data_IF_139525189708
#
_entry.id   IF_139525189708
#
_cell.length_a   1.000
_cell.length_b   1.000
_cell.length_c   1.000
_cell.angle_alpha   90.00
_cell.angle_beta   90.00
_cell.angle_gamma   90.00
#
_symmetry.space_group_name_H-M   'P 1'
#
loop_
_entity.id
_entity.type
_entity.pdbx_description
1 polymer ?
#
# COMPACT_ATOMS: atom_id res chain seq x y z
N UNK A 1 -3.06 18.34 -35.24
CA UNK A 1 -3.31 17.87 -36.13
C UNK A 1 -5.43 17.88 -36.50
N UNK A 2 -5.96 18.39 -37.83
CA UNK A 2 -6.83 18.00 -37.37
C UNK A 2 -8.05 17.13 -37.54
N UNK A 3 -8.67 16.63 -36.69
CA UNK A 3 -10.01 15.31 -36.88
C UNK A 3 -10.43 15.03 -38.03
N UNK A 4 -10.75 15.94 -38.81
CA UNK A 4 -11.18 15.21 -40.41
C UNK A 4 -9.68 14.80 -40.96
N UNK A 5 -8.47 15.20 -40.62
CA UNK A 5 -7.36 14.92 -41.96
C UNK A 5 -6.99 13.38 -40.94
N UNK A 6 -7.35 13.24 -39.56
CA UNK A 6 -7.48 12.01 -39.15
C UNK A 6 -8.35 10.68 -39.20
N UNK A 7 -9.22 11.42 -39.49
CA UNK A 7 -10.80 10.47 -40.37
C UNK A 7 -10.51 10.17 -41.38
N UNK A 8 -9.21 11.05 -42.59
CA UNK A 8 -9.56 10.83 -43.56
C UNK A 8 -8.73 9.88 -43.66
N UNK A 9 -7.12 9.97 -43.08
CA UNK A 9 -5.89 9.40 -42.95
C UNK A 9 -6.09 7.35 -42.58
N UNK A 10 -7.35 7.72 -41.79
CA UNK A 10 -7.83 6.44 -41.27
C UNK A 10 -8.62 5.36 -42.30
N UNK A 11 -9.48 6.35 -42.76
CA UNK A 11 -10.32 5.41 -43.95
C UNK A 11 -9.25 4.98 -45.67
N UNK A 12 -8.53 6.05 -45.65
CA UNK A 12 -7.07 6.11 -46.75
C UNK A 12 -6.67 4.56 -46.08
N UNK A 13 -6.26 4.59 -44.77
CA UNK A 13 -5.36 3.28 -44.35
C UNK A 13 -6.67 2.09 -44.77
N UNK A 14 -7.60 1.99 -44.24
CA UNK A 14 -8.52 1.13 -44.01
C UNK A 14 -8.73 0.68 -45.57
N UNK A 15 -9.03 1.30 -46.82
CA UNK A 15 -8.91 1.09 -48.27
C UNK A 15 -7.84 0.55 -48.76
N UNK A 16 -6.49 1.12 -48.07
CA UNK A 16 -5.31 0.32 -49.03
C UNK A 16 -4.56 -0.81 -48.38
N UNK A 17 -5.51 -1.18 -46.78
CA UNK A 17 -5.55 -2.36 -46.37
C UNK A 17 -5.58 -3.79 -46.94
N UNK A 18 -4.83 -4.72 -47.46
CA UNK A 18 -5.14 -5.74 -47.69
C UNK A 18 -6.92 -6.13 -46.77
N UNK A 19 -7.62 -6.62 -47.78
CA UNK A 19 -8.81 -7.25 -47.60
C UNK A 19 -9.10 -8.43 -46.51
N UNK A 20 -10.10 -8.74 -45.70
CA UNK A 20 -10.18 -9.04 -44.92
C UNK A 20 -9.86 -10.99 -45.51
N UNK A 21 -10.21 -11.18 -46.54
CA UNK A 21 -10.03 -12.32 -46.81
C UNK A 21 -8.70 -12.97 -47.55
N UNK A 22 -7.93 -11.77 -48.11
CA UNK A 22 -6.37 -12.01 -48.10
C UNK A 22 -5.82 -12.42 -46.58
N UNK A 23 -5.87 -11.51 -46.21
CA UNK A 23 -5.67 -11.69 -44.45
C UNK A 23 -5.71 -12.91 -43.99
N UNK A 24 -7.06 -13.41 -43.82
CA UNK A 24 -6.95 -15.04 -43.53
C UNK A 24 -6.85 -16.04 -44.00
N UNK A 25 -6.78 -15.78 -45.46
CA UNK A 25 -5.93 -16.32 -46.28
C UNK A 25 -4.44 -16.55 -46.41
N UNK A 26 -3.79 -15.94 -46.09
CA UNK A 26 -2.12 -15.41 -45.68
C UNK A 26 -2.47 -16.28 -44.14
N UNK A 27 -2.81 -15.96 -43.20
CA UNK A 27 -2.70 -16.37 -41.78
C UNK A 27 -2.38 -18.11 -41.90
N UNK A 28 -3.99 -18.61 -42.84
CA UNK A 28 -4.09 -20.18 -42.95
C UNK A 28 -2.80 -20.54 -43.05
N UNK A 29 -2.39 -20.05 -44.29
CA UNK A 29 -1.21 -20.60 -45.58
C UNK A 29 0.09 -20.40 -44.20
N UNK A 30 0.50 -19.30 -43.56
CA UNK A 30 1.52 -19.43 -42.33
C UNK A 30 1.35 -20.21 -41.32
N UNK A 31 -0.07 -20.23 -40.86
CA UNK A 31 -0.06 -21.59 -39.94
C UNK A 31 0.55 -23.14 -40.44
N UNK A 32 -0.59 -23.07 -41.70
CA UNK A 32 0.13 -24.64 -42.30
C UNK A 32 1.53 -24.66 -42.58
N UNK A 33 2.31 -23.67 -42.69
CA UNK A 33 3.75 -23.68 -43.55
C UNK A 33 4.24 -23.61 -41.85
N UNK A 34 4.21 -23.38 -40.68
CA UNK A 34 4.02 -23.33 -39.29
C UNK A 34 4.32 -25.00 -38.98
N UNK A 35 2.95 -25.35 -38.98
CA UNK A 35 2.44 -26.64 -38.35
C UNK A 35 3.48 -27.71 -39.21
N UNK A 36 3.39 -27.13 -40.76
CA UNK A 36 4.22 -28.40 -41.38
C UNK A 36 5.86 -28.38 -40.61
N UNK A 37 6.49 -27.24 -40.50
CA UNK A 37 7.54 -27.54 -40.12
C UNK A 37 8.31 -27.34 -38.77
N UNK A 38 7.24 -27.45 -38.16
CA UNK A 38 7.12 -27.20 -36.16
C UNK A 38 6.25 -28.57 -35.91
N UNK A 39 5.22 -28.92 -36.54
CA UNK A 39 4.29 -29.63 -35.80
C UNK A 39 3.42 -28.73 -35.37
N UNK A 40 2.12 -29.48 -35.16
CA UNK A 40 1.02 -28.78 -34.52
C UNK A 40 1.07 -29.08 -32.88
N UNK A 41 1.37 -27.20 -32.73
CA UNK A 41 1.16 -27.54 -31.34
C UNK A 41 -0.50 -27.56 -30.50
N UNK A 42 -0.33 -28.26 -29.55
CA UNK A 42 -1.59 -28.56 -28.78
C UNK A 42 -1.63 -27.16 -28.32
N UNK A 43 -2.95 -26.89 -27.95
CA UNK A 43 -3.36 -25.57 -27.42
C UNK A 43 -2.84 -25.35 -26.08
N UNK A 44 -2.59 -26.46 -25.00
CA UNK A 44 -2.10 -26.91 -24.10
C UNK A 44 -0.81 -26.82 -23.72
N UNK A 45 -0.29 -26.72 -24.64
CA UNK A 45 1.31 -26.25 -25.03
C UNK A 45 1.48 -24.80 -25.31
N UNK A 46 1.07 -24.11 -26.26
CA UNK A 46 1.22 -22.38 -25.96
C UNK A 46 0.41 -22.25 -24.66
N UNK A 47 -0.16 -22.45 -23.99
CA UNK A 47 -0.57 -21.89 -22.57
C UNK A 47 0.81 -22.39 -21.58
N UNK A 48 1.75 -23.35 -21.58
CA UNK A 48 2.52 -23.94 -21.04
C UNK A 48 3.68 -22.38 -21.41
N UNK A 49 3.77 -22.59 -22.98
CA UNK A 49 4.98 -21.58 -23.50
C UNK A 49 5.19 -20.15 -22.65
N UNK A 50 3.33 -19.64 -22.36
CA UNK A 50 3.37 -18.14 -22.21
C UNK A 50 3.30 -18.19 -20.81
N UNK A 51 3.65 -19.29 -19.58
CA UNK A 51 3.31 -19.33 -18.19
C UNK A 51 5.04 -19.45 -18.07
N UNK A 52 5.90 -20.47 -19.06
CA UNK A 52 7.47 -20.75 -18.64
C UNK A 52 8.34 -19.03 -19.68
N UNK A 53 7.44 -18.16 -20.07
CA UNK A 53 8.00 -17.07 -20.81
C UNK A 53 7.82 -15.57 -19.62
N UNK A 54 6.54 -15.72 -18.99
CA UNK A 54 6.36 -14.83 -18.13
C UNK A 54 7.18 -15.52 -16.59
N UNK A 55 7.37 -16.08 -16.25
CA UNK A 55 8.75 -17.18 -15.39
C UNK A 55 10.22 -16.83 -15.65
N UNK A 56 9.78 -16.87 -16.56
CA UNK A 56 11.63 -16.49 -17.25
C UNK A 56 11.83 -14.75 -17.15
N UNK A 57 11.34 -14.06 -17.71
CA UNK A 57 11.08 -12.38 -17.37
C UNK A 57 10.61 -12.06 -16.37
N UNK A 58 10.16 -13.18 -14.90
CA UNK A 58 10.31 -12.77 -13.60
C UNK A 58 12.29 -12.90 -13.27
N UNK A 59 11.86 -14.51 -13.43
CA UNK A 59 13.62 -14.79 -13.07
C UNK A 59 14.79 -13.55 -13.91
N UNK A 60 14.33 -13.08 -15.05
CA UNK A 60 15.13 -12.44 -15.68
C UNK A 60 15.29 -11.14 -14.42
N UNK A 61 14.24 -10.62 -13.92
CA UNK A 61 14.42 -9.17 -13.66
C UNK A 61 14.55 -9.17 -11.98
N UNK A 62 14.70 -10.20 -11.36
CA UNK A 62 15.43 -11.47 -9.66
C UNK A 62 16.75 -11.36 -10.21
N UNK A 63 17.15 -11.71 -11.24
CA UNK A 63 18.71 -11.88 -11.59
C UNK A 63 19.56 -10.45 -11.87
N UNK A 64 18.59 -9.64 -12.29
CA UNK A 64 19.06 -8.33 -12.58
C UNK A 64 19.28 -7.61 -11.24
N UNK A 65 20.29 -7.21 -10.55
CA UNK A 65 20.95 -6.09 -9.82
C UNK A 65 19.54 -5.56 -8.99
N UNK A 66 18.64 -5.32 -10.06
CA UNK A 66 17.13 -4.48 -9.33
C UNK A 66 16.22 -5.41 -8.49
N UNK A 67 16.33 -6.70 -8.45
CA UNK A 67 15.91 -7.67 -7.55
C UNK A 67 16.43 -7.65 -6.27
N UNK A 68 17.32 -8.17 -5.99
CA UNK A 68 18.33 -7.94 -5.13
C UNK A 68 18.51 -7.08 -4.36
N UNK A 69 18.70 -5.91 -4.86
CA UNK A 69 18.27 -3.97 -4.45
C UNK A 69 17.00 -4.03 -3.60
N UNK A 70 15.98 -4.17 -4.72
CA UNK A 70 14.35 -4.40 -3.86
C UNK A 70 14.05 -5.14 -3.08
N UNK A 71 15.22 -6.39 -2.72
CA UNK A 71 14.22 -7.09 -1.35
C UNK A 71 15.52 -6.96 -0.44
N UNK A 72 16.62 -6.05 -0.56
CA UNK A 72 17.65 -5.84 0.57
C UNK A 72 17.40 -4.61 1.08
N UNK A 73 16.60 -3.54 -0.42
CA UNK A 73 16.87 -2.22 0.20
C UNK A 73 15.64 -1.60 1.06
N UNK A 74 16.17 -1.25 2.22
CA UNK A 74 14.93 -0.35 2.81
C UNK A 74 14.19 1.07 2.48
N UNK A 75 14.74 1.54 1.62
CA UNK A 75 14.11 2.56 0.81
C UNK A 75 12.56 2.11 -0.29
N UNK A 76 12.98 0.75 -0.38
CA UNK A 76 11.93 0.70 -1.45
C UNK A 76 10.68 -0.02 0.13
N UNK A 77 9.87 1.06 -0.09
CA UNK A 77 8.68 1.23 0.59
C UNK A 77 7.60 1.22 -0.48
N UNK A 78 5.70 1.06 0.72
CA UNK A 78 4.60 1.28 -0.05
C UNK A 78 4.72 2.21 -1.44
N UNK A 79 4.58 2.67 -2.40
CA UNK A 79 4.56 3.22 -3.40
C UNK A 79 5.42 3.68 -4.29
N UNK A 80 6.71 2.78 -4.13
CA UNK A 80 7.81 2.96 -4.94
C UNK A 80 7.90 1.73 -6.06
N UNK A 81 8.30 2.42 -7.38
CA UNK A 81 8.11 1.55 -8.11
C UNK A 81 8.19 -0.51 -8.31
N UNK A 82 9.58 -0.50 -7.35
CA UNK A 82 10.04 -1.84 -7.24
C UNK A 82 9.44 -2.46 -5.75
N UNK A 83 8.45 -2.07 -5.63
CA UNK A 83 7.42 -2.39 -4.21
C UNK A 83 7.12 -3.44 -4.57
N UNK A 84 6.28 -3.94 -5.93
CA UNK A 84 5.84 -4.83 -6.26
C UNK A 84 6.68 -6.46 -6.17
N UNK A 85 8.10 -6.04 -7.08
CA UNK A 85 8.88 -7.00 -7.12
C UNK A 85 8.90 -7.28 -5.97
N UNK A 86 9.47 -6.50 -4.47
CA UNK A 86 10.26 -7.08 -3.22
C UNK A 86 8.74 -7.87 -2.80
N UNK A 87 7.49 -7.70 -2.78
CA UNK A 87 6.28 -8.52 -2.49
C UNK A 87 5.80 -9.70 -3.20
N UNK A 88 6.48 -9.62 -4.39
CA UNK A 88 6.48 -11.53 -5.20
C UNK A 88 7.92 -11.84 -4.51
N UNK A 89 9.14 -11.91 -4.22
CA UNK A 89 10.03 -12.58 -4.08
C UNK A 89 9.67 -12.78 -2.20
N UNK A 90 9.07 -11.71 -1.24
CA UNK A 90 8.24 -12.46 0.13
C UNK A 90 7.56 -13.55 0.03
N UNK A 91 6.97 -13.32 -1.42
CA UNK A 91 5.74 -14.42 -1.36
C UNK A 91 6.67 -15.55 -1.61
N UNK A 92 7.16 -16.08 -2.68
CA UNK A 92 7.71 -16.69 -2.92
C UNK A 92 9.08 -17.68 -1.99
N UNK A 93 9.38 -16.69 -1.18
CA UNK A 93 10.40 -17.07 0.18
C UNK A 93 9.19 -17.89 1.01
N UNK A 94 7.64 -17.17 1.50
CA UNK A 94 7.17 -17.62 1.96
C UNK A 94 6.39 -19.25 2.10
N UNK A 95 6.46 -19.06 0.65
CA UNK A 95 6.19 -20.65 -0.02
C UNK A 95 7.32 -21.57 0.13
N UNK A 96 8.34 -21.26 -0.11
CA UNK A 96 9.50 -21.76 -0.08
C UNK A 96 10.19 -22.26 1.75
N UNK A 97 9.32 -21.76 2.78
CA UNK A 97 9.46 -22.36 4.30
C UNK A 97 8.53 -23.76 4.52
N UNK A 98 9.13 -24.68 4.82
CA UNK A 98 8.01 -26.23 4.71
C UNK A 98 8.42 -25.57 6.18
N UNK A 99 8.70 -25.94 6.95
CA UNK A 99 9.26 -26.09 8.87
C UNK A 99 8.05 -25.01 9.28
N UNK A 100 7.54 -25.15 10.22
CA UNK A 100 7.14 -24.21 11.45
C UNK A 100 7.93 -22.93 11.74
N UNK A 101 8.89 -23.49 12.61
CA UNK A 101 9.96 -22.92 13.00
C UNK A 101 10.73 -21.69 11.68
N UNK A 102 10.77 -22.10 10.44
CA UNK A 102 11.50 -21.49 9.36
C UNK A 102 10.65 -20.50 9.01
N UNK A 103 9.32 -20.77 8.82
CA UNK A 103 7.70 -19.94 8.75
C UNK A 103 7.86 -18.44 10.06
N UNK A 104 8.18 -19.16 11.28
CA UNK A 104 8.57 -18.23 12.22
C UNK A 104 9.41 -17.38 12.12
N UNK A 105 10.81 -17.40 11.92
CA UNK A 105 11.69 -16.97 11.67
C UNK A 105 11.31 -15.99 10.25
N UNK A 106 10.99 -15.67 8.98
CA UNK A 106 10.01 -15.32 7.81
C UNK A 106 9.61 -14.53 8.61
N UNK A 107 8.83 -14.62 9.14
CA UNK A 107 7.64 -13.75 9.73
C UNK A 107 7.88 -12.92 10.83
N UNK A 108 8.96 -13.01 11.56
CA UNK A 108 9.97 -12.09 12.66
C UNK A 108 10.32 -11.18 11.68
N UNK A 109 11.56 -12.20 10.52
CA UNK A 109 12.33 -11.00 9.32
C UNK A 109 11.08 -9.57 8.52
N UNK A 110 9.93 -10.11 8.38
CA UNK A 110 8.94 -9.68 7.67
C UNK A 110 9.02 -8.07 8.25
N UNK A 111 8.63 -8.98 9.84
CA UNK A 111 7.86 -7.76 10.54
C UNK A 111 9.13 -6.61 10.78
N UNK A 112 10.25 -6.67 11.31
CA UNK A 112 11.30 -6.16 11.56
C UNK A 112 11.65 -4.97 9.72
N UNK A 113 11.02 -5.46 8.99
CA UNK A 113 11.74 -4.98 7.68
C UNK A 113 10.28 -3.80 7.25
N UNK A 114 9.51 -4.48 7.65
CA UNK A 114 7.86 -3.16 8.11
C UNK A 114 7.78 -2.37 8.81
N UNK A 115 8.62 -2.36 9.71
CA UNK A 115 9.39 -1.53 10.56
C UNK A 115 10.03 -0.34 9.89
N UNK A 116 11.26 -0.70 9.71
CA UNK A 116 12.09 -0.09 8.94
C UNK A 116 12.02 0.46 7.70
N UNK A 117 10.76 -0.42 7.31
CA UNK A 117 9.96 0.96 5.81
C UNK A 117 9.19 1.96 6.41
N UNK A 118 8.60 1.65 8.05
CA UNK A 118 7.72 2.56 8.62
C UNK A 118 8.57 3.71 9.05
N UNK A 119 9.44 3.56 9.53
CA UNK A 119 10.91 4.68 10.02
C UNK A 119 10.94 5.72 8.81
N UNK A 120 11.59 4.76 7.30
CA UNK A 120 11.66 5.72 6.40
C UNK A 120 10.48 6.34 5.79
N UNK A 121 9.31 6.25 5.88
CA UNK A 121 8.39 6.51 5.34
C UNK A 121 7.80 7.65 6.11
N UNK A 122 8.08 8.04 7.83
CA UNK A 122 7.69 9.02 8.43
C UNK A 122 8.98 9.94 8.18
N UNK A 123 10.00 9.35 7.79
CA UNK A 123 11.28 10.03 7.69
C UNK A 123 10.78 11.10 6.23
N UNK A 124 10.84 10.49 4.88
CA UNK A 124 10.56 10.31 4.17
C UNK A 124 8.83 11.30 3.64
N UNK A 125 7.78 11.21 4.73
CA UNK A 125 6.72 11.86 4.50
C UNK A 125 6.58 13.25 5.33
N UNK A 126 7.72 14.00 5.91
CA UNK A 126 7.67 15.54 5.89
C UNK A 126 7.57 16.35 4.35
N UNK A 127 7.78 15.81 3.59
CA UNK A 127 7.62 16.35 2.03
C UNK A 127 6.67 16.21 1.27
N UNK A 128 6.21 15.09 1.31
CA UNK A 128 4.94 14.75 0.44
C UNK A 128 3.38 15.11 0.33
N UNK A 129 3.48 14.89 1.97
CA UNK A 129 2.13 15.50 2.17
C UNK A 129 1.58 16.73 2.16
N UNK A 130 3.02 17.63 2.51
CA UNK A 130 2.73 19.02 2.67
C UNK A 130 2.42 19.31 1.38
N UNK A 131 2.91 18.92 0.29
CA UNK A 131 2.90 19.51 -1.05
C UNK A 131 1.96 19.19 -1.70
N UNK A 132 1.38 17.84 -1.48
CA UNK A 132 -0.25 17.42 -1.98
C UNK A 132 -1.53 18.39 -1.19
N UNK A 133 -1.23 18.17 0.17
CA UNK A 133 -2.17 19.34 0.93
C UNK A 133 -1.94 20.19 0.44
N UNK A 134 -0.77 20.98 0.23
CA UNK A 134 -0.70 22.56 -0.12
C UNK A 134 -1.63 22.95 -1.27
N UNK A 135 -1.44 22.26 -2.15
CA UNK A 135 -2.06 22.26 -3.45
C UNK A 135 -3.76 21.92 -3.68
N UNK A 136 -4.36 21.03 -2.57
CA UNK A 136 -5.69 20.75 -2.26
C UNK A 136 -6.08 21.99 -1.95
N UNK A 137 -5.23 23.21 -0.81
CA UNK A 137 -5.65 23.95 0.28
C UNK A 137 -5.65 25.14 -0.49
N UNK A 138 -5.20 25.29 -1.34
CA UNK A 138 -4.79 26.60 -2.37
C UNK A 138 -6.40 25.99 -3.45
N UNK A 139 -6.88 25.52 -3.78
CA UNK A 139 -8.26 25.29 -4.43
C UNK A 139 -9.18 25.47 -3.66
N UNK A 140 -9.74 24.98 -2.34
CA UNK A 140 -10.54 25.28 -1.19
C UNK A 140 -10.45 26.65 -0.64
N UNK A 141 -9.51 27.62 -0.31
CA UNK A 141 -9.34 28.65 0.31
C UNK A 141 -10.68 29.38 0.30
N UNK A 142 -11.70 29.40 0.42
CA UNK A 142 -12.25 30.84 0.81
C UNK A 142 -12.47 30.47 2.25
N UNK A 143 -12.87 32.34 2.23
CA UNK A 143 -12.12 32.19 3.77
C UNK A 143 -12.47 32.16 5.28
N UNK A 144 -13.86 30.80 5.30
CA UNK A 144 -14.29 30.87 6.71
C UNK A 144 -13.99 29.76 7.19
N UNK A 145 -13.23 28.46 6.80
CA UNK A 145 -13.69 26.81 7.06
C UNK A 145 -12.52 26.67 7.42
N UNK A 146 -11.13 27.16 7.90
CA UNK A 146 -10.00 26.58 7.98
C UNK A 146 -10.17 26.03 9.57
N UNK A 147 -10.53 25.89 10.45
CA UNK A 147 -10.39 25.36 12.25
C UNK A 147 -11.85 24.14 12.20
N UNK A 148 -12.62 24.23 11.29
CA UNK A 148 -13.60 22.98 11.03
C UNK A 148 -12.84 22.05 10.20
N UNK A 149 -11.83 22.05 9.88
CA UNK A 149 -11.22 21.34 9.12
C UNK A 149 -10.29 20.57 9.67
N UNK A 150 -9.82 21.31 10.75
CA UNK A 150 -8.49 20.89 11.80
C UNK A 150 -9.09 19.95 12.45
N UNK A 151 -10.59 20.23 13.15
CA UNK A 151 -11.15 19.52 13.95
C UNK A 151 -11.77 18.40 13.13
N UNK A 152 -11.86 18.46 11.84
CA UNK A 152 -12.34 17.11 11.49
C UNK A 152 -10.96 16.45 10.79
N UNK A 153 -10.03 16.80 10.45
CA UNK A 153 -8.83 16.16 10.73
C UNK A 153 -8.18 15.36 11.83
N UNK A 154 -8.29 16.16 12.80
CA UNK A 154 -7.96 15.30 14.22
C UNK A 154 -9.30 13.87 14.09
N UNK A 155 -10.28 14.48 14.05
CA UNK A 155 -11.02 13.39 14.04
C UNK A 155 -11.53 11.84 13.44
N UNK A 156 -10.58 12.41 11.95
CA UNK A 156 -10.08 11.62 11.03
C UNK A 156 -8.76 10.70 11.63
N UNK A 157 -7.82 11.37 12.23
CA UNK A 157 -6.39 10.71 12.95
C UNK A 157 -7.08 10.06 13.84
N UNK A 158 -7.77 9.90 14.85
CA UNK A 158 -8.39 9.36 15.89
C UNK A 158 -9.13 7.80 15.39
N UNK A 159 -9.97 8.31 15.07
CA UNK A 159 -10.94 6.92 13.74
C UNK A 159 -9.90 6.05 13.16
N UNK A 160 -8.44 6.92 12.50
CA UNK A 160 -8.01 5.67 12.21
C UNK A 160 -6.85 4.46 12.79
N UNK A 161 -6.43 5.87 14.06
CA UNK A 161 -5.70 5.01 15.00
C UNK A 161 -6.79 3.82 15.87
N UNK A 162 -7.79 4.19 16.50
CA UNK A 162 -8.88 3.08 16.64
C UNK A 162 -9.10 2.03 15.76
N UNK A 163 -9.26 2.11 14.26
CA UNK A 163 -9.35 0.99 13.41
C UNK A 163 -8.06 0.46 12.97
N UNK A 164 -6.40 0.73 13.77
CA UNK A 164 -5.80 0.28 13.55
C UNK A 164 -5.19 -0.46 15.23
N UNK A 165 -5.92 -0.25 16.24
CA UNK A 165 -5.83 -0.82 17.44
C UNK A 165 -7.10 -2.31 17.48
N UNK A 166 -7.88 -1.93 16.50
CA UNK A 166 -8.79 -2.99 15.91
C UNK A 166 -8.66 -4.24 15.53
N UNK A 167 -7.78 -4.00 14.35
CA UNK A 167 -6.83 -4.69 14.04
C UNK A 167 -5.77 -5.58 14.43
N UNK A 168 -5.35 -4.74 15.45
CA UNK A 168 -3.91 -5.59 15.75
C UNK A 168 -4.79 -6.39 17.35
N UNK A 169 -5.97 -6.00 17.59
CA UNK A 169 -6.75 -7.29 18.64
C UNK A 169 -7.05 -8.27 17.96
N UNK A 170 -7.45 -8.17 16.43
CA UNK A 170 -8.22 -9.14 15.92
C UNK A 170 -7.14 -10.59 15.31
N UNK A 171 -5.77 -9.33 15.37
CA UNK A 171 -4.23 -10.47 14.79
C UNK A 171 -4.18 -11.09 16.10
N UNK A 172 -4.06 -10.60 17.58
CA UNK A 172 -3.88 -11.32 18.63
C UNK A 172 -4.93 -12.37 18.57
N UNK A 173 -6.30 -11.89 18.16
CA UNK A 173 -7.00 -13.18 18.49
C UNK A 173 -6.81 -14.26 17.55
N UNK A 174 -6.54 -14.04 16.36
CA UNK A 174 -5.68 -14.91 15.24
C UNK A 174 -4.75 -15.87 15.93
N UNK A 175 -3.99 -14.96 16.27
CA UNK A 175 -2.48 -15.76 16.88
C UNK A 175 -3.03 -16.76 18.05
N UNK A 176 -3.55 -16.47 19.22
CA UNK A 176 -4.16 -17.34 19.89
C UNK A 176 -5.31 -18.30 19.59
N UNK A 177 -5.74 -18.25 18.55
CA UNK A 177 -6.45 -19.44 17.85
C UNK A 177 -5.63 -20.35 17.17
N UNK A 178 -4.71 -19.70 16.26
CA UNK A 178 -3.29 -20.69 16.12
C UNK A 178 -3.02 -21.60 17.26
N UNK A 179 -2.56 -20.46 18.30
CA UNK A 179 -1.68 -21.24 18.98
C UNK A 179 -2.44 -22.13 19.70
N UNK A 180 -3.40 -22.50 20.13
CA UNK A 180 -4.54 -22.98 20.84
C UNK A 180 -4.60 -24.05 19.46
N UNK A 181 -4.78 -24.23 18.81
CA UNK A 181 -4.90 -25.25 17.63
C UNK A 181 -3.54 -26.21 17.28
N UNK A 182 -2.26 -25.76 17.19
CA UNK A 182 -1.19 -25.68 17.29
C UNK A 182 -0.90 -27.19 18.37
N UNK A 183 -0.97 -28.47 18.62
CA UNK A 183 -0.63 -29.56 19.41
C UNK A 183 0.62 -29.93 19.43
N UNK A 184 1.08 -28.53 19.66
CA UNK A 184 3.13 -28.40 19.58
C UNK A 184 3.99 -29.13 20.83
N UNK A 185 4.37 -30.17 20.83
CA UNK A 185 4.70 -31.47 21.86
C UNK A 185 5.70 -30.49 22.87
N UNK A 186 6.06 -29.21 23.13
CA UNK A 186 7.14 -28.64 23.42
C UNK A 186 6.47 -27.66 24.36
N UNK A 187 5.88 -27.63 25.41
CA UNK A 187 4.98 -26.55 26.52
C UNK A 187 5.73 -25.69 26.72
N UNK A 188 7.08 -25.61 27.37
CA UNK A 188 7.84 -24.48 27.13
C UNK A 188 8.07 -23.65 26.54
N UNK A 189 8.30 -23.46 25.17
CA UNK A 189 8.16 -22.89 24.06
C UNK A 189 7.28 -22.25 23.63
N UNK A 190 5.98 -22.77 23.84
CA UNK A 190 4.91 -22.35 23.94
C UNK A 190 4.34 -21.09 24.80
N UNK A 191 4.48 -21.73 25.85
CA UNK A 191 4.30 -20.71 26.94
C UNK A 191 5.25 -18.95 26.89
N UNK A 192 7.13 -19.43 26.23
CA UNK A 192 7.50 -18.59 26.27
C UNK A 192 7.04 -17.35 25.25
N UNK A 193 7.14 -18.31 23.75
CA UNK A 193 6.25 -17.45 22.43
C UNK A 193 5.04 -16.89 22.81
N UNK A 194 4.17 -17.22 23.55
CA UNK A 194 2.93 -16.52 24.22
C UNK A 194 3.09 -15.43 25.05
N UNK A 195 4.14 -15.87 26.03
CA UNK A 195 4.47 -14.32 26.84
C UNK A 195 5.18 -13.41 25.79
N UNK A 196 6.06 -13.94 25.38
CA UNK A 196 6.90 -12.60 24.29
C UNK A 196 5.68 -11.85 23.43
N UNK A 197 4.87 -12.48 22.83
CA UNK A 197 3.76 -11.77 22.02
C UNK A 197 2.95 -11.27 22.74
N UNK A 198 2.41 -11.87 23.48
CA UNK A 198 1.25 -11.02 24.94
C UNK A 198 2.18 -9.41 25.40
N UNK A 199 3.37 -9.92 25.71
CA UNK A 199 3.98 -8.46 25.88
C UNK A 199 4.19 -7.65 25.11
N UNK A 200 4.44 -7.88 23.44
CA UNK A 200 4.82 -6.82 22.69
C UNK A 200 3.68 -6.61 22.36
N UNK A 201 2.22 -7.19 22.11
CA UNK A 201 1.38 -6.71 21.95
C UNK A 201 0.60 -5.64 22.80
N UNK A 202 0.65 -5.93 24.26
CA UNK A 202 0.10 -5.48 25.87
C UNK A 202 0.84 -3.44 25.52
N UNK A 203 2.56 -3.77 25.02
CA UNK A 203 3.08 -2.53 25.05
C UNK A 203 2.44 -1.85 23.74
N UNK A 204 2.15 -2.49 22.37
CA UNK A 204 1.77 -1.72 21.67
C UNK A 204 0.63 -0.93 21.77
N UNK A 205 -0.27 -1.62 22.45
CA UNK A 205 -1.64 -1.02 22.69
C UNK A 205 -1.79 -0.19 23.91
N UNK A 206 -0.35 -0.13 24.99
CA UNK A 206 -0.44 1.06 25.79
C UNK A 206 0.34 2.37 25.26
N UNK A 207 1.23 2.07 24.27
CA UNK A 207 1.71 3.27 23.09
C UNK A 207 0.54 3.98 22.62
N UNK A 208 -0.38 3.31 21.98
CA UNK A 208 -1.34 3.20 21.32
C UNK A 208 -2.25 4.36 22.38
N UNK A 209 -2.60 4.04 23.07
CA UNK A 209 -3.77 4.45 24.25
C UNK A 209 -2.86 6.11 24.69
N UNK A 210 -1.31 5.96 24.79
CA UNK A 210 -0.82 7.18 25.37
C UNK A 210 -0.96 8.21 24.11
N UNK A 211 -0.98 7.68 22.84
CA UNK A 211 -0.87 8.77 21.11
C UNK A 211 -2.63 9.46 21.65
N UNK A 212 -3.38 8.48 22.23
CA UNK A 212 -4.94 9.20 21.80
C UNK A 212 -5.13 9.91 22.76
N UNK A 213 -4.67 9.86 24.08
CA UNK A 213 -4.48 10.66 25.15
C UNK A 213 -4.04 11.37 25.38
N UNK A 214 -2.59 11.81 24.59
CA UNK A 214 -2.00 13.32 23.51
C UNK A 214 -3.15 13.50 22.49
N UNK A 215 -3.46 13.54 21.74
CA UNK A 215 -4.41 13.64 20.75
C UNK A 215 -5.54 14.00 21.51
N UNK A 216 -6.12 13.80 22.56
CA UNK A 216 -7.32 14.33 23.52
C UNK A 216 -7.04 15.61 23.44
N UNK A 217 -5.84 15.47 24.36
CA UNK A 217 -5.08 16.87 25.49
C UNK A 217 -4.94 18.01 24.66
N UNK A 218 -4.41 17.66 23.58
CA UNK A 218 -4.21 18.37 22.30
C UNK A 218 -5.43 19.14 21.93
N UNK A 219 -6.57 18.15 21.29
CA UNK A 219 -8.01 18.82 21.06
C UNK A 219 -8.48 19.71 22.43
N UNK A 220 -8.50 19.32 23.50
CA UNK A 220 -8.44 20.03 24.25
C UNK A 220 -8.41 21.42 24.82
N UNK A 221 -6.84 21.29 24.54
CA UNK A 221 -6.02 22.74 24.32
C UNK A 221 -6.40 24.12 23.33
N UNK A 222 -6.66 23.19 22.07
CA UNK A 222 -7.24 23.83 20.83
C UNK A 222 -8.99 24.20 20.79
N UNK A 223 -9.74 23.94 22.07
CA UNK A 223 -10.84 24.29 22.07
C UNK A 223 -10.70 25.10 23.43
N UNK A 224 -9.97 25.40 24.38
CA UNK A 224 -9.56 26.35 25.51
C UNK A 224 -9.13 27.47 24.36
N UNK A 225 -7.69 27.30 23.99
CA UNK A 225 -7.58 28.21 23.17
C UNK A 225 -8.72 29.58 21.70
N UNK A 226 -9.60 28.31 21.66
CA UNK A 226 -10.92 28.78 20.74
C UNK A 226 -11.18 29.83 22.08
N UNK A 227 -11.93 29.16 23.05
CA UNK A 227 -12.97 30.21 23.95
C UNK A 227 -12.62 31.03 24.56
N UNK A 228 -11.24 31.20 24.44
CA UNK A 228 -9.90 32.85 25.30
C UNK A 228 -10.03 33.50 23.64
N UNK A 229 -10.04 33.22 22.80
CA UNK A 229 -10.07 33.77 21.54
C UNK A 229 -11.44 34.72 21.25
N UNK A 230 -12.62 34.00 21.57
CA UNK A 230 -13.97 34.43 21.50
C UNK A 230 -14.03 35.29 22.61
N UNK A 231 -13.99 34.98 23.32
CA UNK A 231 -14.07 35.60 24.51
C UNK A 231 -13.20 37.09 24.41
N UNK A 232 -12.20 37.06 23.58
CA UNK A 232 -11.27 38.14 23.90
C UNK A 232 -12.03 39.58 22.70
N UNK A 233 -12.32 38.71 21.87
CA UNK A 233 -12.75 39.05 20.48
C UNK A 233 -14.77 40.03 20.95
N UNK A 234 -14.89 39.27 21.65
CA UNK A 234 -16.29 39.57 22.41
C UNK A 234 -16.36 40.98 23.07
N UNK A 235 -15.09 40.79 24.27
CA UNK A 235 -14.63 42.00 24.66
C UNK A 235 -13.88 43.27 23.98
N UNK A 236 -13.42 42.94 23.03
CA UNK A 236 -12.87 44.05 22.34
C UNK A 236 -14.21 44.71 21.28
N UNK A 237 -15.17 44.16 21.34
CA UNK A 237 -16.57 44.46 20.47
C UNK A 237 -17.38 45.55 21.63
N UNK A 238 -17.22 44.90 23.02
CA UNK A 238 -17.92 45.44 24.08
C UNK A 238 -17.09 46.87 24.06
N UNK A 239 -15.95 47.01 24.27
CA UNK A 239 -15.30 48.31 24.19
C UNK A 239 -15.30 49.14 23.12
N UNK A 240 -15.66 48.57 21.85
CA UNK A 240 -16.09 49.68 21.16
C UNK A 240 -17.12 50.32 21.31
N UNK A 241 -18.70 49.74 21.23
CA UNK A 241 -19.66 49.75 21.75
C UNK A 241 -19.85 50.58 22.56
N UNK A 242 -19.05 50.72 23.71
CA UNK A 242 -19.22 51.84 24.74
C UNK A 242 -17.79 53.31 24.38
N UNK A 243 -17.40 52.94 23.55
CA UNK A 243 -16.74 53.94 22.99
C UNK A 243 -17.45 55.13 22.09
N UNK A 244 -18.52 54.52 21.13
CA UNK A 244 -19.42 55.34 20.53
C UNK A 244 -20.45 55.37 21.99
#
# INVERSE_FOLDING_TARGET
MNLKTRFNLWKLKKSSGPSMAFKFGLSRKLDAAWDAKHGRLPWYQLVALHKVGAFAVVVLLLATSGGAYAYNSTEVTEGTALYSVKEAIEKVEEVTKVTPEAKAKFYLKKIERREAEQEILKKKMPVVELRKEIKSIEKDAKVGTQEKLKAEVEERKIRRTEKSIERVEEQLEKARQIMEKTESKNIKLREEIKFKVEERLEKRKKQLEIKVEEQKEKREDLKEERQSRINERKEKRLQIERSF
#
